data_IF_878508547498
#
_entry.id   IF_878508547498
#
_cell.length_a   1.000
_cell.length_b   1.000
_cell.length_c   1.000
_cell.angle_alpha   90.00
_cell.angle_beta   90.00
_cell.angle_gamma   90.00
#
_symmetry.space_group_name_H-M   'P 1'
#
loop_
_entity.id
_entity.type
_entity.pdbx_description
1 polymer ?
#
# COMPACT_ATOMS: atom_id res chain seq x y z
N UNK A 1 -24.44 32.68 -10.86
CA UNK A 1 -23.24 32.93 -11.60
C UNK A 1 -22.88 31.32 -12.40
N UNK A 2 -22.43 30.40 -11.63
CA UNK A 2 -22.03 29.47 -11.77
C UNK A 2 -23.18 28.26 -12.65
N UNK A 3 -24.78 28.38 -12.00
CA UNK A 3 -25.41 27.29 -12.12
C UNK A 3 -25.87 27.66 -13.70
N UNK A 4 -25.81 28.61 -14.11
CA UNK A 4 -26.16 29.21 -15.24
C UNK A 4 -25.16 28.73 -16.71
N UNK A 5 -23.75 28.49 -16.26
CA UNK A 5 -23.24 28.60 -16.99
C UNK A 5 -22.79 26.48 -17.41
N UNK A 6 -23.58 26.18 -16.25
CA UNK A 6 -23.53 24.55 -16.24
C UNK A 6 -24.68 24.37 -16.73
N UNK A 7 -25.83 25.09 -17.04
CA UNK A 7 -26.75 24.94 -18.17
C UNK A 7 -26.59 24.75 -19.47
N UNK A 8 -25.94 26.21 -19.82
CA UNK A 8 -25.46 26.36 -21.12
C UNK A 8 -24.95 25.43 -21.62
N UNK A 9 -23.32 24.83 -20.84
CA UNK A 9 -23.03 23.47 -21.05
C UNK A 9 -23.68 22.39 -21.06
N UNK A 10 -24.84 22.04 -20.58
CA UNK A 10 -25.55 20.94 -20.96
C UNK A 10 -26.56 21.51 -21.97
N UNK A 11 -26.70 22.34 -22.87
CA UNK A 11 -28.16 22.67 -23.79
C UNK A 11 -27.06 22.34 -24.92
N UNK A 12 -25.88 22.91 -25.03
CA UNK A 12 -24.65 22.24 -26.09
C UNK A 12 -24.26 20.95 -26.33
N UNK A 13 -24.27 20.28 -24.99
CA UNK A 13 -24.07 18.45 -25.17
C UNK A 13 -24.98 17.96 -25.34
N UNK A 14 -26.34 18.52 -25.03
CA UNK A 14 -27.75 17.65 -25.89
C UNK A 14 -27.89 17.91 -26.88
N UNK A 15 -27.33 19.14 -27.68
CA UNK A 15 -27.47 19.73 -28.98
C UNK A 15 -26.36 18.83 -30.30
N UNK A 16 -25.05 18.50 -29.42
CA UNK A 16 -23.87 17.45 -30.18
C UNK A 16 -25.09 16.18 -29.97
N UNK A 17 -25.58 15.62 -28.55
CA UNK A 17 -25.65 14.36 -28.68
C UNK A 17 -26.74 13.96 -29.34
N UNK A 18 -28.05 15.10 -29.95
CA UNK A 18 -28.95 14.71 -30.73
C UNK A 18 -28.68 15.06 -32.45
N UNK A 19 -27.31 15.73 -32.02
CA UNK A 19 -26.47 15.53 -33.45
C UNK A 19 -25.60 14.63 -33.82
N UNK A 20 -25.83 12.98 -32.70
CA UNK A 20 -24.81 11.82 -32.74
C UNK A 20 -23.68 12.30 -33.03
N UNK A 21 -22.64 13.48 -32.33
CA UNK A 21 -21.55 13.99 -32.03
C UNK A 21 -21.00 13.24 -30.90
N UNK A 22 -20.77 12.10 -30.23
CA UNK A 22 -20.83 11.81 -29.24
C UNK A 22 -19.55 11.71 -28.40
N UNK A 23 -18.44 12.23 -29.08
CA UNK A 23 -17.06 12.10 -28.36
C UNK A 23 -17.62 13.83 -28.02
N UNK A 24 -17.93 14.58 -28.67
CA UNK A 24 -18.18 16.35 -28.00
C UNK A 24 -19.00 16.63 -27.25
N UNK A 25 -20.01 15.11 -27.72
CA UNK A 25 -21.55 15.53 -26.22
C UNK A 25 -21.25 14.92 -24.92
N UNK A 26 -20.04 13.90 -25.08
CA UNK A 26 -19.41 13.61 -24.00
C UNK A 26 -18.64 14.04 -23.15
N UNK A 27 -17.62 15.03 -23.61
CA UNK A 27 -17.12 16.31 -23.09
C UNK A 27 -17.57 17.42 -22.87
N UNK A 28 -18.67 17.47 -23.03
CA UNK A 28 -19.94 18.53 -22.31
C UNK A 28 -20.32 18.29 -21.53
N UNK A 29 -20.68 17.09 -21.38
CA UNK A 29 -21.72 16.42 -20.10
C UNK A 29 -20.53 16.47 -19.06
N UNK A 30 -18.71 15.84 -19.00
CA UNK A 30 -18.26 16.19 -18.14
C UNK A 30 -18.15 17.55 -17.58
N UNK A 31 -17.62 18.33 -18.67
CA UNK A 31 -17.71 19.34 -18.70
C UNK A 31 -18.74 20.48 -17.54
N UNK A 32 -19.65 20.01 -17.72
CA UNK A 32 -21.03 20.31 -17.01
C UNK A 32 -21.32 19.92 -16.01
N UNK A 33 -20.95 18.62 -15.75
CA UNK A 33 -20.74 17.77 -14.67
C UNK A 33 -19.90 18.42 -13.79
N UNK A 34 -18.69 19.06 -13.69
CA UNK A 34 -18.06 19.40 -12.80
C UNK A 34 -18.19 20.88 -12.33
N UNK A 35 -19.24 22.06 -13.12
CA UNK A 35 -19.57 22.79 -12.50
C UNK A 35 -20.80 22.94 -12.27
N UNK A 36 -21.75 21.60 -12.14
CA UNK A 36 -22.92 21.18 -11.42
C UNK A 36 -22.40 20.52 -10.02
N UNK A 37 -21.27 19.85 -10.28
CA UNK A 37 -20.74 19.68 -8.35
C UNK A 37 -19.81 21.05 -7.66
N UNK A 38 -19.42 21.98 -8.52
CA UNK A 38 -19.12 23.18 -7.57
C UNK A 38 -20.24 24.21 -7.28
N UNK A 39 -21.41 23.69 -8.47
CA UNK A 39 -22.19 24.76 -8.04
C UNK A 39 -22.77 24.11 -6.48
N UNK A 40 -23.02 22.83 -6.18
CA UNK A 40 -23.95 22.02 -5.29
C UNK A 40 -22.93 22.43 -3.89
N UNK A 41 -21.02 23.43 -4.15
CA UNK A 41 -20.54 23.06 -3.31
C UNK A 41 -21.26 24.39 -2.03
N UNK A 42 -21.61 25.27 -3.09
CA UNK A 42 -21.64 26.86 -2.78
C UNK A 42 -23.18 27.09 -2.40
N UNK A 43 -24.20 26.16 -2.57
CA UNK A 43 -25.62 26.47 -2.65
C UNK A 43 -26.05 26.09 -1.50
N UNK A 44 -27.09 27.32 -0.98
CA UNK A 44 -27.24 27.55 0.51
C UNK A 44 -28.41 26.62 0.83
N UNK A 45 -29.58 26.73 -0.76
CA UNK A 45 -30.78 26.34 -0.12
C UNK A 45 -31.01 24.88 -0.63
N UNK A 46 -31.70 23.77 0.74
CA UNK A 46 -31.68 22.51 0.55
C UNK A 46 -32.81 22.37 -0.82
N UNK A 47 -33.07 22.50 -1.20
CA UNK A 47 -34.26 21.92 -2.14
C UNK A 47 -33.28 22.23 -3.54
N UNK A 48 -33.00 23.50 -3.61
CA UNK A 48 -32.04 23.32 -5.21
C UNK A 48 -30.75 22.62 -4.69
N UNK A 49 -30.38 22.18 -4.04
CA UNK A 49 -29.39 21.32 -3.83
C UNK A 49 -30.24 19.47 -4.22
N UNK A 50 -31.12 19.44 -3.72
CA UNK A 50 -31.97 18.59 -4.18
C UNK A 50 -31.84 18.32 -5.76
N UNK A 51 -32.59 19.07 -6.32
CA UNK A 51 -32.70 19.53 -7.87
C UNK A 51 -31.06 19.08 -8.40
N UNK A 52 -30.56 19.81 -8.34
CA UNK A 52 -28.87 19.56 -8.85
C UNK A 52 -28.24 18.31 -8.57
N UNK A 53 -28.69 17.87 -7.50
CA UNK A 53 -28.24 16.30 -7.38
C UNK A 53 -29.10 15.48 -8.51
N UNK A 54 -30.01 15.15 -8.58
CA UNK A 54 -30.73 14.79 -9.17
C UNK A 54 -30.58 15.05 -10.62
N UNK A 55 -30.58 15.63 -11.09
CA UNK A 55 -30.02 16.59 -12.57
C UNK A 55 -28.51 15.96 -12.38
N UNK A 56 -27.54 15.91 -11.74
CA UNK A 56 -25.89 15.50 -11.74
C UNK A 56 -26.31 13.73 -11.70
N UNK A 57 -27.28 13.16 -11.87
CA UNK A 57 -27.43 11.51 -11.60
C UNK A 57 -27.56 11.34 -13.13
N UNK A 58 -28.48 12.26 -13.40
CA UNK A 58 -29.09 11.94 -15.28
C UNK A 58 -28.45 12.23 -15.68
N UNK A 59 -27.39 13.39 -15.40
CA UNK A 59 -26.05 13.78 -16.83
C UNK A 59 -24.83 12.98 -16.55
N UNK A 60 -24.59 12.35 -15.51
CA UNK A 60 -23.76 10.65 -15.36
C UNK A 60 -24.10 10.06 -16.05
N UNK A 61 -25.67 9.43 -15.70
CA UNK A 61 -26.21 8.41 -15.86
C UNK A 61 -25.78 8.25 -17.63
N UNK A 62 -26.47 9.31 -18.39
CA UNK A 62 -26.13 9.54 -19.70
C UNK A 62 -24.57 9.74 -20.55
N UNK A 63 -23.61 10.57 -19.87
CA UNK A 63 -22.02 10.15 -20.10
C UNK A 63 -21.87 8.99 -20.01
N UNK A 64 -21.97 8.53 -18.96
CA UNK A 64 -21.23 6.92 -19.07
C UNK A 64 -21.91 6.03 -20.18
N UNK A 65 -23.38 6.06 -20.75
CA UNK A 65 -24.09 5.76 -21.72
C UNK A 65 -23.61 5.33 -23.11
N UNK A 66 -23.09 7.03 -23.32
CA UNK A 66 -21.71 7.59 -23.95
C UNK A 66 -20.33 7.22 -24.31
N UNK A 67 -20.02 7.17 -22.79
CA UNK A 67 -18.55 6.18 -22.74
C UNK A 67 -18.91 5.10 -23.53
N UNK A 68 -19.12 3.89 -23.16
CA UNK A 68 -19.44 2.83 -23.65
C UNK A 68 -20.05 2.93 -25.15
N UNK A 69 -20.61 3.64 -25.35
CA UNK A 69 -20.72 3.83 -27.31
C UNK A 69 -19.53 3.96 -28.16
N UNK A 70 -18.41 4.65 -27.13
CA UNK A 70 -17.60 5.36 -28.01
C UNK A 70 -16.39 4.01 -27.73
N UNK A 71 -16.77 3.10 -27.00
CA UNK A 71 -15.81 2.63 -26.47
C UNK A 71 -16.18 0.82 -28.09
N UNK A 72 -17.19 1.08 -27.72
CA UNK A 72 -17.69 -0.27 -28.83
C UNK A 72 -17.40 0.31 -30.16
N UNK A 73 -17.73 1.73 -30.63
CA UNK A 73 -17.26 2.32 -31.97
C UNK A 73 -15.62 2.15 -31.89
N UNK A 74 -14.90 2.38 -30.98
CA UNK A 74 -13.31 2.06 -31.38
C UNK A 74 -13.30 0.08 -31.46
N UNK A 75 -13.87 -0.36 -30.45
CA UNK A 75 -13.32 -1.68 -30.94
C UNK A 75 -13.81 -2.66 -32.22
N UNK A 76 -15.29 -1.64 -32.71
CA UNK A 76 -14.94 -1.76 -34.27
C UNK A 76 -14.47 -1.54 -35.50
N UNK A 77 -13.83 -0.41 -35.04
CA UNK A 77 -12.90 0.15 -35.87
C UNK A 77 -11.30 -0.74 -35.87
N UNK A 78 -11.46 -1.07 -34.77
CA UNK A 78 -10.42 -2.08 -34.75
C UNK A 78 -10.11 -3.05 -35.13
N UNK A 79 -11.66 -3.67 -35.49
CA UNK A 79 -11.94 -5.44 -36.14
C UNK A 79 -12.02 -5.77 -37.53
N UNK A 80 -11.79 -4.33 -38.20
CA UNK A 80 -11.93 -4.59 -39.74
C UNK A 80 -10.15 -4.05 -40.27
N UNK A 81 -9.71 -3.96 -39.24
CA UNK A 81 -8.47 -3.65 -40.00
C UNK A 81 -7.42 -5.19 -39.71
N UNK A 82 -8.25 -6.33 -39.71
CA UNK A 82 -7.22 -7.35 -39.70
C UNK A 82 -8.05 -8.40 -40.33
N UNK A 83 -8.15 -8.89 -41.78
CA UNK A 83 -8.70 -9.62 -42.88
C UNK A 83 -7.53 -10.30 -43.39
N UNK A 84 -7.10 -10.97 -42.87
CA UNK A 84 -6.01 -12.12 -44.03
C UNK A 84 -6.02 -13.38 -42.93
N UNK A 85 -7.34 -14.08 -44.17
CA UNK A 85 -7.06 -16.10 -44.63
C UNK A 85 -7.24 -17.09 -43.69
N UNK A 86 -7.90 -17.81 -44.06
CA UNK A 86 -7.72 -19.30 -43.05
C UNK A 86 -8.31 -19.37 -41.72
N UNK A 87 -9.20 -20.03 -41.50
CA UNK A 87 -10.41 -20.89 -41.66
C UNK A 87 -10.21 -22.35 -41.30
N UNK A 88 -11.96 -22.74 -40.63
CA UNK A 88 -12.45 -23.65 -40.26
C UNK A 88 -12.52 -23.63 -38.36
N UNK A 89 -13.62 -23.39 -38.45
CA UNK A 89 -14.86 -24.29 -37.81
C UNK A 89 -14.56 -24.56 -35.96
N UNK A 90 -15.55 -24.58 -35.27
CA UNK A 90 -15.67 -25.01 -33.81
C UNK A 90 -16.79 -24.17 -33.16
N UNK A 91 -18.02 -24.24 -33.34
CA UNK A 91 -18.66 -23.60 -32.44
C UNK A 91 -19.10 -23.17 -31.40
N UNK A 92 -18.82 -22.43 -30.57
CA UNK A 92 -19.02 -21.99 -29.23
C UNK A 92 -20.50 -21.27 -28.96
N UNK A 93 -21.00 -21.76 -27.73
CA UNK A 93 -22.40 -20.61 -27.74
C UNK A 93 -22.83 -19.75 -27.54
N UNK A 94 -23.20 -18.38 -27.43
CA UNK A 94 -23.12 -17.43 -27.49
C UNK A 94 -23.42 -16.78 -25.56
N UNK A 95 -23.52 -18.10 -24.97
CA UNK A 95 -23.25 -17.77 -23.41
C UNK A 95 -21.73 -17.75 -22.96
N UNK A 96 -20.74 -18.30 -23.83
CA UNK A 96 -19.59 -18.27 -23.39
C UNK A 96 -18.77 -16.77 -23.43
N UNK A 97 -19.22 -16.35 -24.64
CA UNK A 97 -18.80 -14.73 -24.91
C UNK A 97 -19.24 -13.36 -24.09
N UNK A 98 -20.56 -13.54 -23.01
CA UNK A 98 -21.02 -13.05 -22.17
C UNK A 98 -20.19 -13.04 -21.13
N UNK A 99 -19.76 -14.36 -20.65
CA UNK A 99 -19.08 -14.81 -19.35
C UNK A 99 -17.23 -14.04 -19.63
N UNK A 100 -17.16 -14.71 -20.68
CA UNK A 100 -15.40 -13.70 -21.24
C UNK A 100 -15.43 -12.24 -21.25
N UNK A 101 -16.40 -11.66 -21.49
CA UNK A 101 -16.86 -10.28 -21.74
C UNK A 101 -16.82 -9.78 -19.98
N UNK A 102 -17.91 -10.15 -19.39
CA UNK A 102 -17.76 -9.97 -17.92
C UNK A 102 -16.54 -10.26 -17.13
N UNK A 103 -15.93 -11.32 -17.31
CA UNK A 103 -14.47 -11.91 -16.50
C UNK A 103 -13.20 -10.84 -17.11
N UNK A 104 -13.57 -10.45 -18.16
CA UNK A 104 -12.47 -9.45 -18.94
C UNK A 104 -12.87 -8.19 -17.95
N UNK A 105 -13.81 -7.96 -17.67
CA UNK A 105 -14.06 -6.70 -16.79
C UNK A 105 -13.67 -6.75 -15.85
N UNK A 106 -14.38 -7.48 -14.87
CA UNK A 106 -13.15 -8.06 -13.84
C UNK A 106 -12.60 -8.12 -13.64
N UNK A 107 -11.44 -8.66 -14.35
CA UNK A 107 -10.15 -8.96 -14.26
C UNK A 107 -9.37 -7.18 -14.45
N UNK A 108 -9.87 -6.21 -15.35
CA UNK A 108 -9.60 -5.36 -15.16
C UNK A 108 -9.64 -4.78 -13.95
N UNK A 109 -11.28 -4.78 -13.71
CA UNK A 109 -10.92 -4.46 -12.39
C UNK A 109 -10.38 -4.74 -11.13
N UNK A 110 -9.65 -5.99 -11.24
CA UNK A 110 -8.88 -6.58 -10.32
C UNK A 110 -7.27 -6.16 -10.90
N UNK A 111 -7.14 -5.86 -11.71
CA UNK A 111 -5.54 -5.43 -12.33
C UNK A 111 -5.98 -3.52 -11.55
N UNK A 112 -6.95 -3.15 -11.70
CA UNK A 112 -6.50 -1.71 -10.71
C UNK A 112 -6.60 -2.21 -9.34
N UNK A 113 -7.54 -2.99 -8.94
CA UNK A 113 -7.30 -2.96 -6.72
C UNK A 113 -6.09 -4.23 -6.58
N UNK A 114 -5.81 -4.83 -7.17
CA UNK A 114 -4.70 -5.83 -7.19
C UNK A 114 -3.20 -5.05 -7.45
N UNK A 115 -2.18 -4.55 -6.60
CA UNK A 115 -1.13 -3.94 -6.85
C UNK A 115 -0.20 -5.01 -6.99
N UNK A 116 0.02 -5.51 -8.67
CA UNK A 116 0.65 -6.61 -9.17
C UNK A 116 2.52 -5.66 -9.11
N UNK A 117 3.23 -5.46 -7.84
CA UNK A 117 4.34 -4.98 -7.79
C UNK A 117 5.61 -6.15 -7.69
N UNK A 118 6.87 -5.81 -8.39
CA UNK A 118 7.89 -6.07 -7.69
C UNK A 118 8.68 -5.17 -6.64
N UNK A 119 8.24 -5.69 -5.09
CA UNK A 119 8.76 -5.16 -4.31
C UNK A 119 10.37 -4.80 -4.59
N UNK A 120 11.01 -3.65 -3.72
CA UNK A 120 12.67 -3.73 -4.04
C UNK A 120 13.09 -3.76 -2.49
N UNK A 121 12.65 -4.25 -1.62
CA UNK A 121 12.71 -4.44 0.20
C UNK A 121 13.56 -5.46 0.36
N UNK A 122 14.54 -5.40 1.18
CA UNK A 122 16.11 -6.32 1.28
C UNK A 122 15.57 -7.27 2.92
N UNK A 123 15.68 -8.68 2.72
CA UNK A 123 15.89 -8.88 4.22
C UNK A 123 16.80 -8.49 5.05
N UNK A 124 17.72 -7.53 5.06
CA UNK A 124 18.33 -6.66 5.31
C UNK A 124 17.73 -4.84 5.59
N UNK A 125 17.18 -4.87 5.18
CA UNK A 125 15.99 -3.63 5.88
C UNK A 125 14.89 -3.89 6.35
N UNK A 126 14.95 -5.02 6.84
CA UNK A 126 13.99 -5.15 7.68
C UNK A 126 14.85 -5.42 9.13
N UNK A 127 14.53 -4.52 10.15
CA UNK A 127 15.40 -4.52 11.38
C UNK A 127 14.86 -6.09 12.33
N UNK A 128 15.73 -6.51 12.88
CA UNK A 128 15.48 -7.90 13.85
C UNK A 128 14.61 -9.17 13.38
N UNK A 129 13.36 -9.51 14.06
CA UNK A 129 12.58 -10.58 13.74
C UNK A 129 13.13 -11.84 12.64
N UNK A 130 14.84 -12.29 13.55
CA UNK A 130 15.34 -13.51 12.97
C UNK A 130 14.82 -14.72 13.14
N UNK A 131 13.63 -14.74 13.71
CA UNK A 131 12.75 -16.81 14.34
C UNK A 131 11.49 -16.26 13.09
N UNK A 132 11.11 -14.95 12.97
CA UNK A 132 10.12 -15.10 11.61
C UNK A 132 10.63 -14.74 10.24
N UNK A 133 11.96 -13.96 10.06
CA UNK A 133 12.90 -14.51 8.65
C UNK A 133 13.23 -15.54 8.83
N UNK A 134 13.46 -16.45 9.71
CA UNK A 134 13.75 -17.81 8.99
C UNK A 134 12.59 -18.64 9.21
N UNK A 135 11.31 -18.88 10.00
CA UNK A 135 10.26 -19.48 9.13
C UNK A 135 9.74 -18.57 7.92
N UNK A 136 9.80 -17.39 7.53
CA UNK A 136 9.68 -17.32 6.20
C UNK A 136 10.82 -17.51 4.90
N UNK A 137 11.83 -17.99 5.58
CA UNK A 137 13.02 -17.99 4.50
C UNK A 137 12.66 -19.76 4.25
N UNK A 138 12.94 -20.73 5.27
CA UNK A 138 12.14 -22.19 5.18
C UNK A 138 10.53 -22.43 4.43
N UNK A 139 9.91 -21.38 4.62
CA UNK A 139 8.28 -21.73 4.32
C UNK A 139 8.28 -21.12 2.68
N UNK A 140 8.69 -20.47 2.07
CA UNK A 140 8.34 -19.51 1.21
C UNK A 140 9.90 -19.98 -0.02
N UNK A 141 11.25 -19.48 0.95
CA UNK A 141 12.41 -19.69 -0.26
C UNK A 141 13.11 -21.07 -0.38
N UNK A 142 12.98 -21.61 0.55
CA UNK A 142 13.47 -22.90 0.31
C UNK A 142 12.26 -24.05 -0.39
N UNK A 143 11.81 -23.62 -0.51
CA UNK A 143 10.55 -25.33 -1.60
C UNK A 143 10.84 -24.31 -3.07
N UNK A 144 11.52 -23.02 -3.09
CA UNK A 144 11.42 -22.23 -5.07
C UNK A 144 12.86 -23.02 -5.24
N UNK A 145 13.50 -22.92 -4.38
CA UNK A 145 15.33 -23.28 -4.00
C UNK A 145 15.28 -24.55 -4.61
N UNK A 146 14.71 -25.42 -3.75
CA UNK A 146 15.30 -26.75 -3.43
C UNK A 146 13.49 -27.73 -3.25
N UNK A 147 13.21 -27.25 -4.64
CA UNK A 147 11.75 -28.88 -5.02
C UNK A 147 12.06 -29.85 -4.66
N UNK A 148 13.09 -30.65 -4.95
CA UNK A 148 13.76 -31.98 -4.73
C UNK A 148 13.25 -31.95 -2.85
N UNK A 149 13.40 -31.42 -1.63
CA UNK A 149 13.01 -31.88 -0.90
C UNK A 149 11.55 -31.94 -0.18
N UNK A 150 10.76 -31.37 -1.08
CA UNK A 150 9.42 -30.80 -1.07
C UNK A 150 8.84 -32.32 -1.75
N UNK A 151 9.40 -33.78 -1.38
CA UNK A 151 8.27 -34.89 -2.39
C UNK A 151 7.50 -35.60 -1.51
N UNK A 152 6.70 -36.33 -2.04
CA UNK A 152 6.07 -37.24 -1.10
C UNK A 152 4.84 -36.43 0.25
N UNK A 153 5.05 -36.67 1.07
CA UNK A 153 4.73 -36.33 2.33
C UNK A 153 5.12 -34.85 2.88
N UNK A 154 6.04 -34.58 2.59
CA UNK A 154 6.39 -33.23 2.64
C UNK A 154 6.16 -32.00 1.60
N UNK A 155 5.12 -31.52 2.26
CA UNK A 155 4.42 -30.23 1.35
C UNK A 155 5.07 -28.98 1.78
N UNK A 156 4.95 -28.08 0.74
CA UNK A 156 5.19 -26.29 1.15
C UNK A 156 4.48 -26.48 2.35
N UNK A 157 3.98 -25.48 2.70
CA UNK A 157 3.18 -24.42 3.38
C UNK A 157 2.48 -23.68 2.46
N UNK A 158 1.35 -23.89 2.67
CA UNK A 158 0.43 -23.09 1.97
C UNK A 158 -0.03 -21.60 2.09
N UNK A 159 -0.22 -21.39 3.68
CA UNK A 159 -0.59 -19.93 3.94
C UNK A 159 0.01 -20.01 5.17
N UNK A 160 0.65 -18.67 5.43
CA UNK A 160 1.00 -18.09 6.36
C UNK A 160 0.20 -16.87 7.02
N UNK A 161 0.13 -16.64 8.37
CA UNK A 161 -0.61 -15.52 9.20
C UNK A 161 1.13 -14.78 9.85
N UNK A 162 0.98 -13.55 9.65
CA UNK A 162 1.58 -12.61 10.19
C UNK A 162 0.79 -12.16 10.98
N UNK A 163 1.03 -12.25 12.73
CA UNK A 163 0.13 -11.15 13.57
C UNK A 163 1.04 -10.56 14.68
N UNK A 164 0.48 -9.67 15.27
CA UNK A 164 1.15 -8.79 16.05
C UNK A 164 0.50 -7.32 16.15
N UNK A 165 0.96 -6.17 16.95
CA UNK A 165 0.78 -5.28 17.55
C UNK A 165 0.92 -4.42 16.05
N UNK A 166 0.06 -3.17 16.17
CA UNK A 166 0.26 -2.58 14.61
C UNK A 166 1.50 -1.77 14.61
N UNK A 167 2.44 -1.39 13.84
CA UNK A 167 3.30 -0.74 13.14
C UNK A 167 4.17 -1.49 13.54
N UNK A 168 4.95 -3.08 13.80
CA UNK A 168 5.42 -3.73 13.50
C UNK A 168 6.34 -4.46 12.29
N UNK A 169 5.57 -4.14 11.12
CA UNK A 169 6.51 -4.36 10.11
C UNK A 169 5.65 -5.50 9.34
N UNK A 170 4.39 -5.72 9.64
CA UNK A 170 4.36 -7.13 8.71
C UNK A 170 4.12 -6.94 7.22
N UNK A 171 3.17 -5.83 7.30
CA UNK A 171 3.68 -5.76 5.35
C UNK A 171 4.55 -5.18 4.92
N UNK A 172 5.38 -4.88 5.64
CA UNK A 172 7.16 -4.66 5.04
C UNK A 172 7.87 -5.78 4.37
N UNK A 173 7.77 -6.87 6.06
CA UNK A 173 8.29 -8.27 5.66
C UNK A 173 7.72 -8.98 4.86
N UNK A 174 6.24 -8.73 4.45
CA UNK A 174 5.51 -9.38 3.52
C UNK A 174 5.93 -9.43 1.69
N UNK A 175 6.42 -7.33 1.54
CA UNK A 175 7.53 -7.47 0.65
C UNK A 175 8.49 -7.93 0.65
N UNK A 176 9.79 -7.74 1.73
CA UNK A 176 10.64 -7.99 2.07
C UNK A 176 11.19 -10.05 1.34
N UNK A 177 9.67 -10.67 1.70
CA UNK A 177 9.49 -11.76 1.21
C UNK A 177 9.62 -11.99 -0.40
N UNK A 178 8.83 -10.62 -0.77
CA UNK A 178 8.56 -10.94 -2.15
C UNK A 178 9.85 -10.75 -3.05
N UNK A 179 10.46 -9.83 -2.81
CA UNK A 179 11.54 -8.97 -3.09
C UNK A 179 12.49 -10.68 -3.39
N UNK A 180 12.21 -11.30 -2.61
CA UNK A 180 13.57 -12.12 -1.98
C UNK A 180 13.38 -13.42 -2.57
N UNK A 181 11.79 -13.66 -2.92
CA UNK A 181 11.18 -15.12 -3.62
C UNK A 181 11.41 -14.73 -4.92
N UNK A 182 11.57 -13.56 -5.69
CA UNK A 182 11.48 -13.17 -6.74
C UNK A 182 10.15 -13.69 -7.83
N UNK A 183 8.97 -14.32 -6.58
CA UNK A 183 7.66 -14.08 -7.08
C UNK A 183 6.64 -12.82 -7.12
N UNK A 184 5.61 -13.35 -7.79
CA UNK A 184 4.67 -12.16 -8.40
C UNK A 184 4.21 -12.01 -6.94
N UNK A 185 4.32 -10.65 -6.28
CA UNK A 185 3.47 -10.00 -5.32
C UNK A 185 1.73 -9.80 -5.45
N UNK A 186 0.16 -10.27 -5.52
CA UNK A 186 -0.86 -9.89 -5.45
C UNK A 186 -1.26 -9.07 -4.07
N UNK A 187 -0.74 -7.93 -3.50
CA UNK A 187 -1.39 -7.23 -2.60
C UNK A 187 -2.73 -7.06 -2.56
N UNK A 188 -3.62 -7.29 -1.23
CA UNK A 188 -4.84 -7.04 -1.58
C UNK A 188 -5.22 -6.63 -0.28
N UNK A 189 -5.97 -5.46 -0.04
CA UNK A 189 -7.03 -4.99 1.25
C UNK A 189 -8.11 -6.00 1.02
N UNK A 190 -8.37 -6.40 2.56
CA UNK A 190 -9.74 -6.72 2.79
C UNK A 190 -11.11 -6.13 2.34
N UNK A 191 -10.96 -5.07 2.49
CA UNK A 191 -11.81 -4.09 1.95
C UNK A 191 -12.06 -4.01 0.51
N UNK A 192 -10.87 -4.25 -0.08
CA UNK A 192 -11.00 -4.24 -1.71
C UNK A 192 -12.00 -5.36 -2.28
N UNK A 193 -11.64 -6.37 -1.43
CA UNK A 193 -12.87 -7.53 -1.89
C UNK A 193 -14.19 -7.55 -1.51
N UNK A 194 -14.48 -6.81 -0.65
CA UNK A 194 -16.12 -6.21 -0.35
C UNK A 194 -16.58 -5.15 -1.51
N UNK A 195 -17.68 -5.91 -2.27
CA UNK A 195 -18.18 -5.07 -3.51
C UNK A 195 -20.04 -4.72 -2.46
N UNK A 196 -20.50 -4.14 -2.99
CA UNK A 196 -21.42 -3.20 -2.75
C UNK A 196 -22.76 -4.46 -3.78
N UNK A 197 -22.49 -5.29 -4.49
CA UNK A 197 -23.07 -5.43 -5.76
C UNK A 197 -22.80 -7.01 -5.43
N UNK A 198 -23.96 -8.18 -4.92
CA UNK A 198 -24.24 -9.26 -4.92
C UNK A 198 -23.74 -9.82 -5.96
N UNK A 199 -22.43 -11.17 -5.32
CA UNK A 199 -22.06 -11.95 -6.46
C UNK A 199 -20.59 -11.23 -6.60
N UNK A 200 -20.37 -10.56 -6.83
CA UNK A 200 -19.37 -9.72 -7.50
C UNK A 200 -18.05 -10.06 -6.76
N UNK A 201 -18.26 -10.13 -5.58
CA UNK A 201 -17.14 -10.26 -4.15
C UNK A 201 -16.12 -12.02 -4.57
N UNK A 202 -17.44 -12.80 -4.99
CA UNK A 202 -17.15 -13.94 -4.88
C UNK A 202 -16.19 -14.28 -5.87
N UNK A 203 -16.80 -13.59 -7.60
CA UNK A 203 -16.03 -13.61 -8.70
C UNK A 203 -14.40 -13.03 -8.45
N UNK A 204 -14.70 -12.17 -7.77
CA UNK A 204 -13.27 -10.97 -7.41
C UNK A 204 -12.20 -12.04 -6.33
N UNK A 205 -12.47 -13.14 -5.66
CA UNK A 205 -11.99 -14.15 -5.05
C UNK A 205 -11.45 -15.30 -5.84
N UNK A 206 -12.54 -15.61 -7.16
CA UNK A 206 -12.02 -16.47 -7.79
C UNK A 206 -10.58 -16.79 -8.56
N UNK A 207 -11.31 -15.15 -8.62
CA UNK A 207 -10.19 -14.59 -10.34
C UNK A 207 -9.09 -13.67 -9.50
N UNK A 208 -9.00 -13.57 -8.23
CA UNK A 208 -7.41 -13.37 -7.91
C UNK A 208 -6.80 -14.44 -7.65
N UNK A 209 -7.28 -15.60 -7.18
CA UNK A 209 -6.75 -16.78 -7.24
C UNK A 209 -6.40 -17.66 -8.21
N UNK A 210 -7.04 -17.34 -9.65
CA UNK A 210 -6.71 -17.74 -10.61
C UNK A 210 -5.73 -16.97 -11.69
N UNK A 211 -5.58 -15.71 -11.30
CA UNK A 211 -4.30 -14.58 -11.71
C UNK A 211 -2.98 -15.46 -11.07
N UNK A 212 -3.12 -15.80 -9.45
CA UNK A 212 -2.18 -16.18 -9.06
C UNK A 212 -2.10 -17.23 -9.45
N UNK A 213 -2.47 -17.80 -9.87
CA UNK A 213 -2.35 -19.53 -10.46
C UNK A 213 -1.98 -19.55 -11.76
N UNK A 214 -1.94 -18.41 -12.64
CA UNK A 214 -1.44 -17.88 -13.66
C UNK A 214 -0.21 -17.46 -13.82
N UNK A 215 0.27 -16.61 -12.79
CA UNK A 215 1.35 -15.91 -12.46
C UNK A 215 2.31 -16.70 -11.76
N UNK A 216 2.76 -18.18 -11.32
CA UNK A 216 3.17 -19.02 -10.60
C UNK A 216 4.88 -18.49 -10.73
N UNK A 217 5.65 -18.68 -9.88
CA UNK A 217 5.29 -18.46 -7.84
C UNK A 217 4.73 -17.27 -7.89
N UNK A 218 3.48 -17.00 -7.10
CA UNK A 218 2.81 -16.17 -6.97
C UNK A 218 2.49 -16.06 -5.28
N UNK A 219 2.36 -15.05 -4.57
CA UNK A 219 2.38 -14.45 -3.23
C UNK A 219 1.08 -13.81 -3.35
N UNK A 220 0.35 -14.43 -2.35
CA UNK A 220 -0.72 -13.04 -2.21
C UNK A 220 -1.10 -12.67 -0.84
N UNK A 221 -0.88 -11.30 -0.59
CA UNK A 221 -0.45 -11.12 0.20
C UNK A 221 -2.11 -10.66 0.81
N UNK A 222 -2.56 -10.38 2.01
CA UNK A 222 -4.29 -10.20 2.17
C UNK A 222 -3.65 -9.28 3.79
N UNK A 223 -3.76 -8.13 3.44
CA UNK A 223 -3.43 -7.21 4.52
C UNK A 223 -5.11 -7.16 5.31
N UNK A 224 -4.93 -7.10 7.06
CA UNK A 224 -6.19 -6.86 7.56
C UNK A 224 -7.34 -7.84 7.42
N UNK A 225 -6.56 -9.20 7.48
CA UNK A 225 -7.90 -10.53 7.57
C UNK A 225 -8.36 -10.97 7.91
N UNK A 226 -8.52 -10.39 9.18
CA UNK A 226 -9.48 -10.32 10.31
C UNK A 226 -10.74 -9.94 9.93
N UNK A 227 -11.41 -8.66 9.17
CA UNK A 227 -11.65 -7.84 8.53
C UNK A 227 -12.68 -9.33 7.93
N UNK A 228 -11.98 -9.81 7.03
CA UNK A 228 -13.06 -11.22 6.30
C UNK A 228 -13.15 -12.21 7.10
N UNK A 229 -12.29 -12.49 8.00
CA UNK A 229 -12.39 -13.63 8.56
C UNK A 229 -12.74 -13.65 10.08
N UNK A 230 -13.59 -12.59 10.30
CA UNK A 230 -13.70 -12.50 11.84
C UNK A 230 -14.58 -13.42 12.65
N UNK A 231 -15.07 -13.74 13.36
CA UNK A 231 -15.78 -14.66 14.27
C UNK A 231 -17.03 -14.28 13.89
N UNK A 232 -18.19 -15.38 13.52
CA UNK A 232 -18.97 -15.63 13.34
C UNK A 232 -20.48 -14.60 14.04
N UNK A 233 -20.63 -13.94 13.97
CA UNK A 233 -21.70 -13.20 14.75
C UNK A 233 -22.77 -12.84 13.91
N UNK A 234 -23.87 -12.93 14.34
CA UNK A 234 -25.46 -13.00 13.97
C UNK A 234 -25.59 -11.63 13.46
N UNK A 235 -25.02 -10.55 13.40
CA UNK A 235 -24.72 -9.19 12.59
C UNK A 235 -24.00 -9.26 11.81
N UNK A 236 -23.51 -10.53 10.98
CA UNK A 236 -22.64 -10.58 9.97
C UNK A 236 -23.50 -10.15 8.71
N UNK A 237 -23.27 -9.14 7.71
CA UNK A 237 -23.62 -9.62 6.49
C UNK A 237 -23.78 -10.71 5.68
N UNK A 238 -24.67 -11.32 4.88
CA UNK A 238 -24.45 -12.99 3.85
C UNK A 238 -23.30 -12.81 3.59
N UNK A 239 -23.24 -10.88 2.47
CA UNK A 239 -22.21 -11.06 1.54
C UNK A 239 -20.87 -11.47 2.44
N UNK A 240 -20.33 -10.67 3.91
CA UNK A 240 -19.43 -11.65 4.38
C UNK A 240 -18.86 -12.70 4.18
N UNK A 241 -20.20 -13.89 4.77
CA UNK A 241 -19.82 -15.19 5.03
C UNK A 241 -19.86 -16.05 3.63
N UNK A 242 -20.32 -15.64 3.09
CA UNK A 242 -20.13 -16.05 1.26
C UNK A 242 -18.30 -15.32 0.94
N UNK A 243 -17.96 -14.59 0.89
CA UNK A 243 -16.76 -14.17 0.59
C UNK A 243 -16.10 -15.27 1.36
N UNK A 244 -16.31 -15.32 2.72
CA UNK A 244 -15.41 -16.13 3.15
C UNK A 244 -15.21 -17.79 3.47
N UNK A 245 -16.75 -17.57 2.91
CA UNK A 245 -16.55 -19.40 2.40
C UNK A 245 -15.67 -19.92 1.26
N UNK A 246 -15.75 -18.84 0.19
CA UNK A 246 -15.18 -18.92 -1.20
C UNK A 246 -13.74 -18.46 -0.89
N UNK A 247 -13.03 -17.97 0.06
CA UNK A 247 -11.76 -17.66 -0.11
C UNK A 247 -10.95 -18.95 0.68
N UNK A 248 -11.97 -19.66 1.55
CA UNK A 248 -11.69 -20.53 2.39
C UNK A 248 -11.50 -21.95 0.99
N UNK A 249 -12.45 -21.92 0.07
CA UNK A 249 -12.44 -23.08 -0.99
C UNK A 249 -11.37 -22.77 -1.86
N UNK A 250 -11.07 -21.32 -2.20
CA UNK A 250 -9.97 -21.13 -2.91
C UNK A 250 -8.77 -21.52 -2.47
N UNK A 251 -7.95 -21.40 -1.24
CA UNK A 251 -7.35 -21.79 -0.70
C UNK A 251 -6.84 -23.02 0.29
N UNK A 252 -8.22 -23.60 0.14
CA UNK A 252 -7.74 -25.49 -0.04
C UNK A 252 -7.20 -26.00 -1.11
N UNK A 253 -7.24 -25.58 -2.58
CA UNK A 253 -7.14 -25.25 -3.90
C UNK A 253 -8.28 -26.70 -4.85
N UNK A 254 -9.20 -27.11 -3.54
CA UNK A 254 -10.52 -28.05 -4.13
C UNK A 254 -10.84 -28.14 -5.09
N UNK A 255 -10.54 -28.85 -6.85
CA UNK A 255 -10.52 -28.94 -7.97
C UNK A 255 -9.23 -28.61 -8.93
N UNK A 256 -8.40 -27.87 -8.25
CA UNK A 256 -7.34 -27.21 -8.59
C UNK A 256 -5.77 -27.51 -8.06
N UNK A 257 -4.40 -27.26 -9.02
CA UNK A 257 -3.43 -27.87 -8.19
C UNK A 257 -2.66 -26.12 -7.79
N UNK A 258 -2.76 -26.60 -6.81
CA UNK A 258 -2.27 -24.86 -5.47
C UNK A 258 -0.56 -24.84 -5.50
N UNK A 259 -0.09 -25.52 -6.27
CA UNK A 259 1.10 -25.90 -5.94
C UNK A 259 2.08 -24.64 -6.72
N UNK A 260 2.58 -23.97 -5.69
CA UNK A 260 3.21 -22.84 -6.43
C UNK A 260 2.81 -21.09 -6.09
N UNK A 261 1.50 -21.34 -5.55
CA UNK A 261 0.79 -19.99 -4.59
C UNK A 261 0.64 -20.62 -3.29
N UNK A 262 1.29 -19.03 -2.59
CA UNK A 262 1.09 -18.79 -0.99
C UNK A 262 0.23 -17.57 -0.44
N UNK A 263 -0.70 -18.08 0.08
CA UNK A 263 -1.39 -17.23 1.14
C UNK A 263 -0.23 -16.34 2.22
N UNK A 264 -0.56 -15.53 2.31
CA UNK A 264 0.42 -14.61 3.52
C UNK A 264 -0.83 -13.93 3.98
N UNK A 265 -1.72 -13.56 5.08
CA UNK A 265 -2.26 -12.80 5.84
C UNK A 265 -1.57 -12.18 6.86
N UNK A 266 -1.87 -10.45 6.69
CA UNK A 266 -1.40 -9.90 8.24
C UNK A 266 -2.78 -9.28 9.04
N UNK A 267 -2.41 -9.83 10.74
CA UNK A 267 -4.04 -9.19 11.18
C UNK A 267 -3.00 -8.63 12.36
N UNK A 268 -3.65 -7.28 12.97
CA UNK A 268 -3.96 -6.86 14.44
C UNK A 268 -4.38 -8.00 15.70
N UNK A 269 -5.28 -8.23 15.21
CA UNK A 269 -5.87 -8.67 15.96
C UNK A 269 -6.25 -10.49 15.79
N UNK A 270 -5.62 -11.20 16.32
CA UNK A 270 -5.31 -12.54 15.51
C UNK A 270 -6.35 -13.77 17.14
N UNK A 271 -6.90 -13.01 17.95
CA UNK A 271 -7.84 -13.47 19.10
C UNK A 271 -9.21 -13.33 18.44
N UNK A 272 -9.92 -12.62 17.42
CA UNK A 272 -10.92 -12.12 16.51
C UNK A 272 -11.26 -13.40 14.83
N UNK A 273 -9.96 -14.01 14.53
CA UNK A 273 -9.95 -15.12 13.88
C UNK A 273 -11.05 -16.11 13.65
N UNK A 274 -12.02 -16.29 13.01
CA UNK A 274 -12.71 -18.04 13.12
C UNK A 274 -11.53 -18.96 12.89
N UNK A 275 -11.73 -19.96 13.62
CA UNK A 275 -11.33 -21.34 13.99
C UNK A 275 -11.07 -22.05 12.59
N UNK A 276 -12.01 -21.97 11.88
CA UNK A 276 -11.85 -22.37 10.51
C UNK A 276 -10.73 -22.11 9.59
N UNK A 277 -10.24 -20.54 9.95
CA UNK A 277 -8.93 -20.33 9.27
C UNK A 277 -7.68 -20.34 10.18
N UNK A 278 -7.96 -20.35 11.67
CA UNK A 278 -6.82 -20.60 12.14
C UNK A 278 -6.21 -21.96 12.20
N UNK A 279 -6.96 -23.43 12.07
CA UNK A 279 -6.93 -24.75 11.23
C UNK A 279 -5.99 -24.82 9.97
N UNK A 280 -5.89 -23.73 9.28
CA UNK A 280 -5.55 -23.54 7.80
C UNK A 280 -4.26 -22.89 7.50
N UNK A 281 -4.16 -21.99 8.08
CA UNK A 281 -2.83 -20.79 8.02
C UNK A 281 -2.03 -21.22 8.70
N UNK A 282 -0.64 -21.76 8.80
CA UNK A 282 0.50 -21.61 10.13
C UNK A 282 0.30 -20.14 10.51
N UNK A 283 0.78 -20.20 11.94
CA UNK A 283 0.82 -19.03 12.81
C UNK A 283 2.34 -18.07 12.60
N UNK A 284 2.81 -16.95 12.03
CA UNK A 284 4.52 -16.53 12.94
C UNK A 284 4.25 -15.27 13.26
N UNK A 285 4.83 -15.45 14.56
CA UNK A 285 4.83 -13.67 15.35
C UNK A 285 5.62 -12.92 14.96
N UNK A 286 4.80 -12.02 14.98
CA UNK A 286 5.40 -10.73 14.94
C UNK A 286 5.73 -10.40 16.63
N UNK A 287 5.89 -10.61 17.28
CA UNK A 287 5.96 -10.18 18.56
C UNK A 287 7.42 -9.70 18.69
N UNK A 288 7.80 -8.28 18.20
CA UNK A 288 8.99 -7.75 18.84
C UNK A 288 8.92 -6.02 18.77
N UNK A 289 9.34 -5.99 19.81
CA UNK A 289 9.70 -4.10 20.37
C UNK A 289 10.32 -3.80 19.09
N UNK A 290 10.47 -2.98 18.62
CA UNK A 290 11.58 -1.95 17.33
C UNK A 290 11.94 -1.53 18.59
N UNK A 291 13.13 -1.59 18.43
CA UNK A 291 14.77 -1.06 19.07
C UNK A 291 15.31 -0.13 17.69
N UNK A 292 16.07 0.98 17.97
CA UNK A 292 16.91 2.10 17.06
C UNK A 292 17.76 1.11 17.40
N UNK A 293 17.93 -0.39 16.48
CA UNK A 293 19.23 -0.68 16.00
C UNK A 293 20.64 0.08 15.08
N UNK A 294 21.55 0.53 15.26
CA UNK A 294 22.43 0.50 14.56
C UNK A 294 22.02 0.36 13.21
N UNK A 295 22.41 0.79 11.94
CA UNK A 295 22.60 0.23 10.46
C UNK A 295 23.50 -1.02 10.70
N UNK A 296 23.18 -2.43 9.94
CA UNK A 296 24.11 -3.64 10.15
C UNK A 296 25.40 -2.61 9.19
N UNK A 297 26.95 -2.87 10.07
CA UNK A 297 27.94 -2.24 9.42
C UNK A 297 27.51 -1.41 7.99
N UNK A 298 27.64 -0.46 7.93
CA UNK A 298 27.60 0.52 6.77
C UNK A 298 28.50 -0.13 5.78
N UNK A 299 27.93 -0.87 4.65
CA UNK A 299 28.88 -1.15 3.64
C UNK A 299 30.08 0.04 3.05
N UNK A 300 31.18 -0.17 3.05
CA UNK A 300 32.59 0.41 2.67
C UNK A 300 31.88 1.75 1.67
N UNK A 301 32.88 2.70 2.10
CA UNK A 301 32.31 4.07 1.18
C UNK A 301 32.46 4.27 -0.08
N UNK A 302 32.64 2.96 -0.86
CA UNK A 302 32.73 3.30 -2.02
C UNK A 302 31.65 3.51 -3.11
N UNK A 303 30.80 2.49 -2.77
CA UNK A 303 29.32 2.35 -3.81
C UNK A 303 28.32 2.62 -4.19
N UNK A 304 27.77 3.35 -3.57
CA UNK A 304 26.36 3.42 -3.33
C UNK A 304 26.00 5.23 -3.19
N UNK A 305 27.12 6.13 -3.87
CA UNK A 305 26.84 7.68 -4.38
C UNK A 305 26.33 7.89 -5.17
N UNK A 306 24.79 7.40 -5.72
CA UNK A 306 24.28 7.75 -6.45
C UNK A 306 22.92 8.11 -6.51
N UNK A 307 22.41 7.69 -4.68
CA UNK A 307 20.84 8.30 -4.62
C UNK A 307 20.81 9.97 -3.79
N UNK A 308 20.19 10.47 -4.63
CA UNK A 308 20.14 12.16 -3.83
C UNK A 308 19.39 11.78 -2.60
N UNK A 309 18.42 11.02 -2.31
CA UNK A 309 17.39 10.82 -1.33
C UNK A 309 18.50 10.70 0.09
N UNK A 310 19.95 9.93 -0.36
CA UNK A 310 20.56 9.50 0.73
C UNK A 310 22.07 10.39 1.44
N UNK A 311 21.36 11.75 1.01
CA UNK A 311 21.94 13.07 2.12
C UNK A 311 21.75 12.78 3.33
N UNK A 312 20.63 12.05 4.15
CA UNK A 312 20.62 11.87 5.54
C UNK A 312 21.42 10.77 5.54
N UNK A 313 22.52 10.84 5.78
CA UNK A 313 23.25 9.84 6.35
C UNK A 313 23.11 10.57 7.86
N UNK A 314 22.43 9.56 8.55
CA UNK A 314 22.68 9.98 10.16
C UNK A 314 24.10 10.34 10.09
N UNK A 315 24.46 11.51 11.19
CA UNK A 315 25.71 11.35 11.10
C UNK A 315 26.20 10.59 12.40
N UNK A 316 27.28 9.73 11.95
CA UNK A 316 27.48 8.55 12.69
C UNK A 316 27.58 8.64 14.10
N UNK A 317 26.65 7.89 14.10
CA UNK A 317 26.29 8.08 15.69
C UNK A 317 26.98 6.85 16.36
N UNK A 318 28.02 6.86 17.35
CA UNK A 318 28.82 6.30 17.59
C UNK A 318 28.12 5.65 18.41
N UNK A 319 28.78 3.62 18.23
CA UNK A 319 28.35 2.71 18.90
C UNK A 319 27.39 2.87 20.42
N UNK A 320 27.93 4.12 21.26
CA UNK A 320 27.18 4.18 22.53
C UNK A 320 26.44 4.87 22.37
N UNK A 321 26.34 5.90 21.17
CA UNK A 321 24.89 6.71 21.20
C UNK A 321 23.70 6.09 20.74
N UNK A 322 24.00 4.84 19.80
CA UNK A 322 23.06 3.63 19.25
C UNK A 322 22.48 3.03 20.33
N UNK A 323 23.63 2.60 21.34
CA UNK A 323 22.89 1.74 22.44
C UNK A 323 21.74 2.82 23.54
N UNK A 324 22.21 4.18 23.69
CA UNK A 324 21.21 5.38 24.53
C UNK A 324 20.01 4.98 23.55
N UNK A 325 19.93 5.60 22.69
CA UNK A 325 18.62 5.40 21.77
C UNK A 325 17.80 4.33 22.01
N UNK A 326 18.61 3.13 21.99
CA UNK A 326 17.63 1.50 22.34
C UNK A 326 17.17 1.69 23.25
N UNK A 327 18.05 1.92 24.14
CA UNK A 327 17.56 1.82 25.70
C UNK A 327 16.24 3.11 25.66
N UNK A 328 15.88 4.15 25.16
CA UNK A 328 14.97 5.28 25.40
C UNK A 328 14.22 4.73 24.42
N UNK A 329 14.01 3.63 23.17
CA UNK A 329 13.35 3.42 22.53
C UNK A 329 12.25 2.22 22.99
N UNK A 330 12.91 1.49 24.26
CA UNK A 330 11.99 0.29 24.65
C UNK A 330 10.81 0.55 24.47
N UNK A 331 9.84 -0.56 23.40
CA UNK A 331 8.53 -0.36 23.76
C UNK A 331 7.75 0.58 22.48
N UNK A 332 8.66 1.16 21.84
CA UNK A 332 8.32 1.75 20.23
C UNK A 332 8.11 0.80 19.23
N UNK A 333 7.04 0.98 18.65
CA UNK A 333 7.31 0.23 16.76
C UNK A 333 7.87 0.87 15.63
N UNK A 334 8.01 0.16 15.34
CA UNK A 334 8.75 0.73 13.78
C UNK A 334 8.21 1.56 13.41
N UNK A 335 6.94 1.85 13.43
CA UNK A 335 6.31 2.92 12.85
C UNK A 335 6.54 4.24 13.52
N UNK A 336 6.85 4.25 15.15
CA UNK A 336 6.76 5.14 15.97
C UNK A 336 8.46 5.54 16.12
N UNK A 337 9.32 4.32 15.92
CA UNK A 337 10.72 5.15 15.30
C UNK A 337 11.10 5.85 14.17
N UNK A 338 10.23 5.23 13.57
CA UNK A 338 10.37 6.41 11.96
C UNK A 338 9.48 8.16 12.08
N UNK A 339 8.49 8.13 13.02
CA UNK A 339 8.17 9.19 13.50
C UNK A 339 9.18 9.75 13.55
N UNK A 340 9.84 9.25 15.12
CA UNK A 340 11.37 10.20 16.03
C UNK A 340 12.46 10.55 14.77
N UNK A 341 12.59 9.37 13.76
CA UNK A 341 13.97 9.66 12.70
C UNK A 341 13.06 11.31 12.02
N UNK A 342 11.88 11.22 11.10
CA UNK A 342 11.37 12.11 10.71
C UNK A 342 11.28 13.20 11.28
N UNK A 343 11.27 13.59 12.48
CA UNK A 343 10.66 14.70 13.43
C UNK A 343 12.80 14.86 13.66
N UNK A 344 13.25 14.35 14.08
CA UNK A 344 14.98 14.40 14.42
C UNK A 344 14.93 15.21 12.98
N UNK A 345 15.31 14.87 11.89
CA UNK A 345 15.79 15.47 10.61
C UNK A 345 14.84 16.50 10.57
N UNK A 346 14.12 16.88 10.51
CA UNK A 346 13.36 18.35 10.44
C UNK A 346 13.51 18.98 11.48
N UNK A 347 14.65 18.84 12.63
CA UNK A 347 15.35 19.45 13.67
C UNK A 347 16.10 20.55 12.83
N UNK A 348 17.22 20.55 12.04
CA UNK A 348 17.81 21.56 11.87
C UNK A 348 16.93 22.33 10.66
N UNK A 349 15.47 22.01 9.50
CA UNK A 349 15.56 22.58 8.90
C UNK A 349 14.42 23.87 9.80
N UNK A 350 13.77 23.21 11.01
CA UNK A 350 13.28 23.91 12.03
C UNK A 350 14.09 25.15 12.99
N UNK A 351 15.50 24.63 12.64
CA UNK A 351 16.65 26.15 13.23
C UNK A 351 16.83 26.90 12.25
N UNK A 352 17.01 26.37 11.00
CA UNK A 352 16.97 27.66 10.13
C UNK A 352 16.05 28.31 9.91
N UNK A 353 14.59 27.90 9.84
CA UNK A 353 13.63 28.99 9.88
C UNK A 353 13.46 29.84 11.31
N UNK A 354 13.84 29.21 12.29
CA UNK A 354 13.96 30.17 13.55
C UNK A 354 15.27 30.98 13.43
N UNK A 355 16.25 30.82 12.85
CA UNK A 355 17.52 31.44 13.11
C UNK A 355 17.11 32.84 12.47
N UNK A 356 17.54 33.55 13.95
CA UNK A 356 18.17 35.24 13.17
C UNK A 356 19.48 35.83 12.80
N UNK A 357 20.64 34.91 13.16
CA UNK A 357 21.86 35.25 12.92
C UNK A 357 22.23 33.76 12.29
N UNK A 358 23.29 33.95 11.04
CA UNK A 358 23.95 32.91 10.42
C UNK A 358 25.87 33.67 10.02
N UNK A 359 26.61 32.22 9.85
CA UNK A 359 27.74 32.35 10.04
C UNK A 359 27.97 32.13 8.57
N UNK A 360 29.00 32.39 7.85
CA UNK A 360 29.78 31.80 6.95
C UNK A 360 30.63 30.30 6.90
N UNK A 361 30.50 29.42 6.62
CA UNK A 361 31.20 28.08 6.55
C UNK A 361 31.53 27.69 5.52
N UNK A 362 33.01 27.37 4.94
CA UNK A 362 33.17 26.51 3.45
C UNK A 362 32.40 25.22 3.82
N UNK A 363 31.66 24.64 2.66
CA UNK A 363 31.30 23.59 2.30
C UNK A 363 32.58 22.49 2.59
N UNK A 364 32.69 21.37 3.45
CA UNK A 364 34.17 20.70 3.29
C UNK A 364 33.62 19.61 1.74
N UNK A 365 32.54 19.20 1.12
CA UNK A 365 32.50 18.72 0.16
C UNK A 365 32.52 19.42 -1.17
N UNK A 366 32.05 20.77 -1.59
CA UNK A 366 32.26 21.84 -2.25
C UNK A 366 33.11 22.39 -2.60
N UNK A 367 34.12 22.88 -1.71
CA UNK A 367 34.69 24.01 -1.26
C UNK A 367 34.24 25.64 -1.65
N UNK A 368 32.78 25.52 -1.20
CA UNK A 368 32.19 26.74 -1.60
C UNK A 368 31.91 27.28 -0.46
N UNK A 369 31.55 28.66 0.08
CA UNK A 369 31.53 29.46 1.01
C UNK A 369 29.88 29.25 1.27
N UNK A 370 29.44 29.43 2.26
CA UNK A 370 27.43 28.48 2.77
C UNK A 370 27.32 29.28 3.92
N UNK A 371 26.40 29.27 4.01
CA UNK A 371 25.79 30.05 5.24
C UNK A 371 25.33 28.76 6.57
N UNK A 372 25.34 29.22 7.61
CA UNK A 372 24.73 28.18 8.53
C UNK A 372 24.22 29.05 9.62
N UNK A 373 22.70 28.63 10.55
CA UNK A 373 22.45 29.14 11.52
C UNK A 373 23.63 29.32 12.61
N UNK A 374 23.88 30.25 13.59
CA UNK A 374 24.48 30.62 14.41
C UNK A 374 24.23 31.38 15.89
N UNK A 375 24.59 31.04 16.97
CA UNK A 375 24.28 32.01 17.99
C UNK A 375 24.22 33.80 18.03
N UNK A 376 23.68 34.46 18.83
CA UNK A 376 23.76 35.61 18.52
C UNK A 376 25.04 36.51 18.88
N UNK A 377 25.79 35.79 19.97
CA UNK A 377 26.98 35.64 20.60
C UNK A 377 28.15 35.06 19.64
N UNK A 378 28.05 34.46 18.38
CA UNK A 378 28.91 34.04 17.73
C UNK A 378 29.85 35.04 16.60
N UNK A 379 31.47 35.54 17.34
CA UNK A 379 32.06 36.70 16.27
C UNK A 379 31.75 36.89 15.45
N UNK A 380 30.98 36.04 14.38
CA UNK A 380 30.99 35.71 13.34
C UNK A 380 29.59 35.66 12.76
N UNK A 381 28.99 35.97 13.66
CA UNK A 381 27.23 35.70 13.55
C UNK A 381 26.60 37.19 12.73
N UNK A 382 26.25 37.23 11.76
CA UNK A 382 25.26 37.84 10.92
C UNK A 382 23.88 38.20 11.09
N UNK A 383 23.52 39.14 11.29
CA UNK A 383 22.25 39.03 11.44
C UNK A 383 21.50 38.84 9.65
N UNK A 384 20.79 37.80 9.77
CA UNK A 384 20.57 37.49 8.38
C UNK A 384 19.11 36.66 8.63
N UNK A 385 17.79 36.42 7.91
CA UNK A 385 16.74 35.20 7.79
C UNK A 385 17.29 34.56 6.60
N UNK A 386 16.51 33.40 6.90
CA UNK A 386 16.55 32.35 5.56
C UNK A 386 15.86 32.71 4.65
N UNK A 387 14.99 33.90 4.13
CA UNK A 387 14.29 34.28 2.98
C UNK A 387 15.33 35.35 2.67
N UNK A 388 16.33 35.75 2.93
CA UNK A 388 17.63 36.39 2.35
C UNK A 388 19.13 35.95 1.85
N UNK A 389 18.41 34.10 1.74
CA UNK A 389 19.70 33.23 1.11
C UNK A 389 18.91 32.25 -0.33
N UNK A 390 19.58 32.25 -0.53
CA UNK A 390 19.36 31.39 -2.10
C UNK A 390 19.68 29.85 -1.43
N UNK A 391 18.96 29.34 -2.66
CA UNK A 391 18.99 27.45 -2.25
C UNK A 391 20.56 26.96 -2.71
N UNK A 392 21.36 27.75 -2.86
CA UNK A 392 22.69 27.22 -2.86
C UNK A 392 23.61 27.61 -1.72
N UNK A 393 23.62 28.77 -1.51
CA UNK A 393 24.27 29.36 -0.43
C UNK A 393 23.96 28.63 0.74
N UNK A 394 22.76 27.56 1.69
CA UNK A 394 22.96 27.58 2.47
C UNK A 394 23.65 25.98 3.04
N UNK A 395 23.98 26.36 4.19
CA UNK A 395 24.60 25.10 4.79
C UNK A 395 23.47 24.23 5.81
N UNK A 396 23.07 23.79 5.57
CA UNK A 396 21.99 22.88 6.87
C UNK A 396 23.22 22.34 7.67
N UNK A 397 22.67 22.81 9.40
CA UNK A 397 22.72 22.47 10.43
C UNK A 397 23.23 20.98 10.72
N UNK A 398 24.55 20.22 11.19
CA UNK A 398 24.28 18.84 11.16
C UNK A 398 23.82 18.65 12.28
N UNK A 399 22.85 17.09 12.37
CA UNK A 399 21.97 16.19 13.09
C UNK A 399 23.07 15.78 14.10
N UNK A 400 22.28 16.45 15.37
CA UNK A 400 22.95 16.01 16.91
C UNK A 400 22.08 14.93 17.60
N UNK A 401 22.64 14.60 18.70
CA UNK A 401 21.71 13.42 19.62
C UNK A 401 20.60 14.41 20.43
N UNK A 402 21.35 15.58 20.24
CA UNK A 402 20.10 16.36 20.99
C UNK A 402 18.71 16.31 20.46
N UNK A 403 19.11 16.72 18.78
CA UNK A 403 17.87 16.37 18.06
C UNK A 403 16.92 15.43 18.15
N UNK A 404 17.61 14.22 18.19
CA UNK A 404 16.93 12.86 18.56
C UNK A 404 16.07 12.81 20.04
N UNK A 405 17.00 13.13 20.89
CA UNK A 405 16.68 13.36 22.51
C UNK A 405 15.21 14.36 22.51
N UNK A 406 15.54 15.62 21.86
CA UNK A 406 13.97 16.50 21.84
C UNK A 406 13.12 15.79 21.09
N UNK A 407 13.10 14.66 19.77
CA UNK A 407 11.94 14.44 19.40
C UNK A 407 11.31 12.71 20.11
N UNK A 408 11.94 12.49 20.59
CA UNK A 408 12.05 11.07 21.60
C UNK A 408 11.03 11.66 22.94
N UNK A 409 11.54 13.14 23.37
CA UNK A 409 10.33 13.66 24.43
C UNK A 409 9.22 13.93 23.81
N UNK A 410 9.20 14.63 22.81
CA UNK A 410 7.91 14.79 22.12
C UNK A 410 6.98 13.32 21.66
N UNK A 411 7.41 12.15 21.38
CA UNK A 411 7.00 11.30 20.66
C UNK A 411 6.29 10.21 21.84
N UNK A 412 5.61 9.45 22.17
CA UNK A 412 4.87 8.51 22.24
C UNK A 412 4.47 7.17 21.68
N UNK A 413 4.77 6.20 22.77
CA UNK A 413 4.73 4.96 22.13
C UNK A 413 3.13 4.73 22.12
N UNK A 414 2.88 4.05 20.99
CA UNK A 414 1.35 3.84 19.91
C UNK A 414 1.21 2.60 20.86
N UNK A 415 2.02 1.52 20.81
CA UNK A 415 1.65 0.06 21.71
C UNK A 415 1.30 -0.14 23.15
N UNK A 416 0.56 -0.56 24.09
CA UNK A 416 0.58 -0.51 24.68
C UNK A 416 1.10 -1.34 25.39
N UNK A 417 1.33 -1.75 26.88
CA UNK A 417 1.96 -2.73 27.20
C UNK A 417 0.90 -4.35 27.59
N UNK A 418 -0.24 -3.63 27.74
CA UNK A 418 -1.65 -4.62 27.84
C UNK A 418 -1.22 -5.08 26.56
N UNK A 419 -1.25 -4.77 25.31
CA UNK A 419 -1.72 -5.14 23.61
C UNK A 419 -0.46 -6.20 23.80
N UNK A 420 0.34 -5.67 24.07
CA UNK A 420 2.11 -6.87 24.00
C UNK A 420 1.69 -8.25 24.55
N UNK A 421 1.02 -7.86 26.26
CA UNK A 421 0.58 -9.23 26.73
C UNK A 421 -0.52 -9.93 26.51
N UNK A 422 -1.48 -9.21 25.45
CA UNK A 422 -2.46 -10.29 24.90
C UNK A 422 -2.00 -11.07 23.98
N UNK A 423 -0.82 -10.24 22.55
CA UNK A 423 -0.40 -11.12 21.57
C UNK A 423 0.48 -12.06 22.21
N UNK A 424 0.97 -11.98 23.58
CA UNK A 424 2.31 -13.13 24.16
C UNK A 424 1.09 -14.23 24.40
N UNK A 425 -0.17 -13.89 24.93
CA UNK A 425 -0.87 -15.05 25.73
C UNK A 425 -1.20 -15.59 25.18
N UNK A 426 -1.82 -14.68 23.63
CA UNK A 426 -2.14 -15.60 22.80
C UNK A 426 -1.28 -16.62 21.43
N UNK A 427 0.11 -15.84 22.07
CA UNK A 427 0.88 -17.33 21.37
C UNK A 427 1.19 -18.31 22.18
N UNK A 428 1.27 -17.90 23.55
CA UNK A 428 1.36 -19.34 24.46
C UNK A 428 0.35 -19.93 24.26
N UNK A 429 -1.61 -19.65 24.08
CA UNK A 429 -2.11 -20.78 23.60
C UNK A 429 -2.21 -20.79 22.31
N UNK A 430 -1.78 -20.22 21.22
CA UNK A 430 -2.01 -20.75 20.37
C UNK A 430 -0.69 -22.11 19.25
N UNK A 431 -0.14 -22.15 20.36
CA UNK A 431 1.29 -23.40 20.24
C UNK A 431 1.90 -23.30 19.22
N UNK A 432 2.28 -21.63 18.78
CA UNK A 432 3.79 -21.53 18.08
C UNK A 432 4.56 -20.30 18.54
N UNK A 433 5.41 -21.20 19.71
CA UNK A 433 6.82 -20.94 19.75
C UNK A 433 7.78 -20.22 18.41
N UNK A 434 7.60 -19.08 17.61
CA UNK A 434 8.71 -19.32 16.51
C UNK A 434 10.08 -19.27 17.12
N UNK A 435 10.44 -20.50 17.61
CA UNK A 435 11.74 -21.20 17.46
C UNK A 435 12.73 -20.33 16.91
#
# INVERSE_FOLDING_TARGET
MQVQKAIEIVQKAIDEDTKHNYAEAYKHYQNSLDYFMLSLKYEKNEKSKQLIRTKIEEYLARAETLKNHLLTEKRGKSAVGVNGSGGATGGKSKEDDVEDAETKKLRAGLESAILSEKPNVKWDDVAGLEGAKASLKEAVILPIKFPQLFTGKRTPWKGILLYGPPGTGKSYLAKAVATEAKSTFFSVSSSDLVSKWQGDSERLVKNLFQLARESKPAIIFVDEIDSLTGTRNESESEGSRRIKTEFLVQMNGVGHDDTGVLVLGATNIPWQLDNAIKRRLSFVPQIRKAHIHPPPQAPKPAEHVRDPHRRYTLPALGPRTSGMLADRTDGFSGSDISIVVRDALMQPVRKVISATHFKPVVDPESGVNKWTPCSPGDPEAIEKTWTDLDSGELFEPPLKLADFMKSLDATRPTVTEADIKRHEQWTQESGHDGA
#
